data_IF_991466103234
#
_entry.id   IF_991466103234
#
_cell.length_a   1.000
_cell.length_b   1.000
_cell.length_c   1.000
_cell.angle_alpha   90.00
_cell.angle_beta   90.00
_cell.angle_gamma   90.00
#
_symmetry.space_group_name_H-M   'P 1'
#
loop_
_entity.id
_entity.type
_entity.pdbx_description
1 polymer ?
#
# COMPACT_ATOMS: atom_id res chain seq x y z
N UNK A 1 5.13 4.47 -0.20
CA UNK A 1 4.13 5.71 -1.16
C UNK A 1 3.84 7.37 -0.10
N UNK A 2 4.17 7.96 -0.16
CA UNK A 2 4.28 9.13 0.49
C UNK A 2 2.70 9.24 1.38
N UNK A 3 2.86 9.57 2.54
CA UNK A 3 1.89 9.58 3.67
C UNK A 3 0.38 10.06 3.67
N UNK A 4 0.62 11.37 2.54
CA UNK A 4 -0.67 12.33 2.36
C UNK A 4 -1.30 11.10 1.25
N UNK A 5 -0.94 10.45 0.06
CA UNK A 5 -1.74 9.38 -0.81
C UNK A 5 -2.11 8.10 -0.06
N UNK A 6 -1.48 8.05 1.26
CA UNK A 6 -2.08 6.39 1.76
C UNK A 6 -3.40 7.14 2.64
N UNK A 7 -3.12 8.05 3.09
CA UNK A 7 -4.41 8.76 3.81
C UNK A 7 -5.51 8.83 2.63
N UNK A 8 -5.28 9.49 1.62
CA UNK A 8 -6.19 10.19 0.42
C UNK A 8 -7.01 8.58 0.54
N UNK A 9 -6.28 7.35 -0.23
CA UNK A 9 -6.46 6.40 -0.55
C UNK A 9 -7.47 5.81 0.28
N UNK A 10 -7.64 5.75 1.58
CA UNK A 10 -8.06 5.18 3.11
C UNK A 10 -9.49 6.25 2.79
N UNK A 11 -9.28 7.80 2.84
CA UNK A 11 -10.18 8.57 3.04
C UNK A 11 -11.40 8.17 1.79
N UNK A 12 -10.76 8.39 0.35
CA UNK A 12 -12.18 8.35 -0.46
C UNK A 12 -12.45 6.74 -0.54
N UNK A 13 -11.53 5.79 -0.50
CA UNK A 13 -12.15 4.11 -0.41
C UNK A 13 -13.49 4.03 1.25
N UNK A 14 -13.07 4.39 1.97
CA UNK A 14 -13.30 4.17 3.60
C UNK A 14 -14.12 5.46 3.95
N UNK A 15 -14.01 6.57 4.00
CA UNK A 15 -15.03 7.41 4.67
C UNK A 15 -16.49 7.02 4.23
N UNK A 16 -16.75 6.78 3.05
CA UNK A 16 -18.40 6.48 2.99
C UNK A 16 -19.33 5.54 3.85
N UNK A 17 -17.84 4.81 4.41
CA UNK A 17 -18.19 3.37 5.34
C UNK A 17 -17.82 3.29 6.36
N UNK A 18 -17.43 4.40 7.22
CA UNK A 18 -16.85 4.45 8.12
C UNK A 18 -16.61 5.76 9.30
N UNK A 19 -17.16 5.40 10.21
CA UNK A 19 -17.29 6.13 10.93
C UNK A 19 -16.01 7.74 11.01
N UNK A 20 -15.81 9.08 11.48
CA UNK A 20 -14.82 10.11 11.39
C UNK A 20 -13.52 9.34 11.85
N UNK A 21 -13.94 8.61 12.94
CA UNK A 21 -13.35 8.32 14.44
C UNK A 21 -12.70 6.85 13.75
N UNK A 22 -13.32 5.74 13.35
CA UNK A 22 -12.64 5.08 12.89
C UNK A 22 -11.96 5.04 11.67
N UNK A 23 -12.13 5.84 10.91
CA UNK A 23 -11.36 6.20 9.46
C UNK A 23 -9.91 7.05 10.41
N UNK A 24 -10.50 8.08 10.90
CA UNK A 24 -9.10 8.73 11.97
C UNK A 24 -8.08 7.95 12.44
N UNK A 25 -8.31 6.46 12.93
CA UNK A 25 -7.71 5.72 13.56
C UNK A 25 -7.12 4.27 12.63
N UNK A 26 -7.90 4.18 11.66
CA UNK A 26 -7.03 3.61 10.31
C UNK A 26 -5.60 4.42 10.44
N UNK A 27 -6.25 5.79 9.32
CA UNK A 27 -5.09 6.57 8.84
C UNK A 27 -4.17 6.39 9.82
N UNK A 28 -4.20 6.71 11.04
CA UNK A 28 -3.18 7.08 12.35
C UNK A 28 -2.30 5.59 12.62
N UNK A 29 -2.44 4.29 12.38
CA UNK A 29 -2.20 3.21 12.32
C UNK A 29 -1.49 3.01 11.03
N UNK A 30 -1.99 3.38 10.09
CA UNK A 30 -1.40 3.25 8.37
C UNK A 30 -0.01 3.96 8.22
N UNK A 31 0.07 5.28 8.80
CA UNK A 31 0.47 5.90 8.48
C UNK A 31 2.22 5.87 9.42
N UNK A 32 1.84 5.16 11.31
CA UNK A 32 2.40 4.67 11.73
C UNK A 32 3.69 3.70 11.39
N UNK A 33 3.53 3.12 10.45
CA UNK A 33 4.31 1.77 9.45
C UNK A 33 5.47 2.86 8.84
N UNK A 34 4.98 3.60 8.31
CA UNK A 34 6.09 4.88 7.64
C UNK A 34 7.40 5.10 9.15
N UNK A 35 7.24 5.00 10.70
CA UNK A 35 8.14 5.17 11.13
C UNK A 35 9.93 4.83 11.31
N UNK A 36 10.64 5.41 11.13
CA UNK A 36 11.84 4.97 11.20
C UNK A 36 12.51 3.58 11.85
N UNK A 37 11.53 3.29 12.46
CA UNK A 37 12.41 2.10 13.36
C UNK A 37 11.84 0.81 12.53
N UNK A 38 10.63 1.30 11.41
CA UNK A 38 10.30 0.21 10.33
C UNK A 38 11.13 0.06 9.28
N UNK A 39 11.63 1.49 8.80
CA UNK A 39 11.99 1.84 7.55
C UNK A 39 13.61 0.95 7.65
N UNK A 40 14.62 0.62 9.05
CA UNK A 40 15.91 0.80 9.25
C UNK A 40 15.67 -1.52 9.32
N UNK A 41 14.77 -1.82 9.29
CA UNK A 41 14.75 -3.28 9.49
C UNK A 41 12.94 -4.46 9.04
N UNK A 42 12.59 -3.50 8.07
CA UNK A 42 11.44 -4.11 7.61
C UNK A 42 10.51 -4.60 6.06
N UNK A 43 11.68 -4.77 5.22
CA UNK A 43 11.10 -4.87 3.98
C UNK A 43 9.83 -5.71 3.47
N UNK A 44 9.50 -5.98 4.37
CA UNK A 44 7.92 -6.99 3.99
C UNK A 44 7.03 -5.98 4.47
N UNK A 45 7.09 -4.60 5.21
CA UNK A 45 6.29 -4.10 5.05
C UNK A 45 6.21 -3.29 3.91
N UNK A 46 7.12 -2.86 3.33
CA UNK A 46 7.58 -1.68 2.00
C UNK A 46 7.53 -2.75 0.85
N UNK A 47 7.52 -3.98 1.09
CA UNK A 47 7.76 -4.77 -0.18
C UNK A 47 9.03 -4.87 -0.80
N UNK A 48 9.52 -4.04 -0.12
CA UNK A 48 11.64 -4.06 -0.42
C UNK A 48 12.00 -5.95 -1.20
N UNK A 49 13.30 -5.63 -1.87
CA UNK A 49 13.80 -6.94 -1.89
C UNK A 49 13.02 -8.08 -2.34
N UNK A 50 11.87 -8.22 -3.01
CA UNK A 50 11.34 -9.31 -3.49
C UNK A 50 10.77 -10.41 -2.00
N UNK A 51 10.61 -9.20 -1.25
CA UNK A 51 9.53 -9.71 0.10
C UNK A 51 8.14 -9.93 0.15
N UNK A 52 8.14 -10.51 -1.60
CA UNK A 52 6.28 -10.54 -1.59
C UNK A 52 5.87 -11.62 -0.71
N UNK A 53 6.30 -12.78 -0.15
CA UNK A 53 6.12 -13.96 0.43
C UNK A 53 5.16 -13.20 2.37
N UNK A 54 6.61 -12.65 2.42
CA UNK A 54 6.73 -12.58 3.79
C UNK A 54 5.70 -11.28 3.73
N UNK A 55 5.41 -10.16 2.83
CA UNK A 55 4.58 -8.91 2.72
C UNK A 55 2.71 -9.41 2.65
N UNK A 56 2.91 -10.59 1.84
CA UNK A 56 1.34 -11.09 2.14
C UNK A 56 1.25 -12.33 3.47
N UNK A 57 1.99 -12.74 4.15
CA UNK A 57 2.13 -13.14 5.11
C UNK A 57 1.59 -12.12 6.04
N UNK A 58 2.07 -11.01 6.37
CA UNK A 58 2.02 -9.75 7.13
C UNK A 58 0.42 -9.21 6.85
N UNK A 59 0.26 -9.41 5.34
CA UNK A 59 -1.79 -9.04 5.50
C UNK A 59 -2.32 -10.09 5.90
N UNK A 60 -2.37 -11.51 6.04
CA UNK A 60 -2.94 -12.52 6.64
C UNK A 60 -3.19 -12.58 8.02
N UNK A 61 -1.27 -11.98 8.80
CA UNK A 61 -1.75 -11.65 10.17
C UNK A 61 -2.36 -11.10 10.59
N UNK A 62 -2.30 -10.06 10.07
CA UNK A 62 -3.56 -8.43 10.41
C UNK A 62 -5.01 -9.18 10.13
N UNK A 63 -5.11 -9.72 9.51
CA UNK A 63 -6.86 -10.13 9.28
C UNK A 63 -7.10 -11.06 10.09
N UNK A 64 -6.16 -11.95 10.68
CA UNK A 64 -5.98 -13.07 11.82
C UNK A 64 -6.65 -11.77 12.80
N UNK A 65 -5.42 -10.92 13.27
CA UNK A 65 -5.43 -10.05 14.32
C UNK A 65 -7.19 -9.20 14.24
N UNK A 66 -7.67 -8.90 13.24
CA UNK A 66 -9.13 -8.34 12.96
C UNK A 66 -10.13 -9.73 13.71
N UNK A 67 -10.07 -10.50 12.76
CA UNK A 67 -10.79 -11.49 13.50
C UNK A 67 -11.04 -11.93 14.69
N UNK A 68 -9.12 -12.24 15.52
CA UNK A 68 -9.40 -12.28 17.07
C UNK A 68 -9.69 -11.08 18.01
N UNK A 69 -10.06 -10.10 17.44
CA UNK A 69 -9.89 -8.64 17.97
C UNK A 69 -11.46 -8.60 18.68
N UNK A 70 -11.49 -8.41 20.11
CA UNK A 70 -12.68 -7.85 21.01
C UNK A 70 -13.13 -6.40 20.94
N UNK A 71 -12.44 -5.69 20.48
CA UNK A 71 -12.34 -4.35 20.65
C UNK A 71 -12.23 -3.61 19.35
N UNK A 72 -13.06 -2.41 19.10
CA UNK A 72 -13.18 -1.37 17.17
C UNK A 72 -11.64 -1.32 17.26
N UNK A 73 -10.80 -0.65 18.52
CA UNK A 73 -9.22 0.24 18.07
C UNK A 73 -8.30 -1.07 17.79
N UNK A 74 -8.27 -2.36 18.39
CA UNK A 74 -7.50 -3.03 17.91
C UNK A 74 -7.91 -3.32 16.94
N UNK A 75 -9.21 -4.08 16.47
CA UNK A 75 -9.20 -3.71 14.93
C UNK A 75 -9.11 -3.14 13.71
N UNK A 76 -8.80 -1.67 14.16
CA UNK A 76 -8.86 -0.57 13.45
C UNK A 76 -6.89 -0.32 13.38
N UNK A 77 -6.34 -0.55 14.23
CA UNK A 77 -4.98 -0.54 14.32
C UNK A 77 -4.39 -2.02 12.95
N UNK A 78 -4.81 -3.15 13.41
CA UNK A 78 -4.69 -4.19 12.26
C UNK A 78 -4.87 -3.97 11.21
N UNK A 79 -6.26 -3.30 10.81
CA UNK A 79 -6.60 -3.01 9.50
C UNK A 79 -6.18 -1.91 8.60
N UNK A 80 -5.35 -0.34 9.67
CA UNK A 80 -4.73 0.13 9.25
C UNK A 80 -3.26 -0.44 8.27
N UNK A 81 -2.75 -0.92 9.77
CA UNK A 81 -1.01 -1.39 9.10
C UNK A 81 -1.41 -2.42 7.79
N UNK A 82 -2.26 -3.44 7.58
CA UNK A 82 -2.91 -3.86 6.70
C UNK A 82 -2.75 -3.40 5.77
N UNK A 83 -3.81 -2.14 5.97
CA UNK A 83 -3.73 -1.36 4.47
C UNK A 83 -2.28 -0.46 3.39
N UNK A 84 -1.61 -0.43 4.79
CA UNK A 84 -0.60 0.14 4.62
C UNK A 84 0.40 -0.56 3.66
N UNK A 85 0.58 -1.89 4.09
CA UNK A 85 1.25 -2.68 3.13
C UNK A 85 0.57 -2.83 1.55
N UNK A 86 -0.55 -3.03 1.66
CA UNK A 86 -1.52 -3.41 0.41
C UNK A 86 -1.09 -2.01 -0.67
N UNK A 87 -0.98 -1.18 -0.01
CA UNK A 87 -0.88 -0.17 -0.83
C UNK A 87 0.50 0.00 -1.24
N UNK A 88 1.83 0.18 -0.37
CA UNK A 88 2.92 -0.01 -0.90
C UNK A 88 3.18 -1.23 -1.94
N UNK A 89 2.37 -2.24 -1.82
CA UNK A 89 2.81 -3.15 -2.90
C UNK A 89 2.65 -2.12 -4.25
N UNK A 90 1.65 -2.09 -4.77
CA UNK A 90 1.45 -0.76 -5.79
C UNK A 90 2.55 -0.26 -5.93
N UNK A 91 3.01 0.65 -5.27
CA UNK A 91 4.09 2.06 -5.00
C UNK A 91 5.78 1.62 -5.12
N UNK A 92 5.84 0.18 -4.99
CA UNK A 92 7.05 -0.72 -4.76
C UNK A 92 7.44 -1.42 -5.60
N UNK A 93 6.73 -1.94 -6.23
CA UNK A 93 6.75 -3.29 -7.38
C UNK A 93 6.71 -2.85 -8.88
N UNK A 94 6.84 -3.86 -9.47
CA UNK A 94 6.82 -3.33 -11.11
C UNK A 94 5.44 -3.86 -11.50
N UNK A 95 4.37 -4.58 -10.41
CA UNK A 95 3.19 -4.56 -10.56
C UNK A 95 2.21 -3.45 -11.85
N UNK A 96 2.56 -1.86 -11.81
CA UNK A 96 1.96 -1.20 -12.69
C UNK A 96 2.82 -1.40 -13.73
N UNK A 97 3.63 -1.44 -13.96
CA UNK A 97 4.73 -1.92 -15.46
C UNK A 97 4.48 -3.36 -15.99
N UNK A 98 4.23 -4.66 -15.16
CA UNK A 98 3.76 -5.64 -15.93
C UNK A 98 1.98 -5.26 -16.49
N UNK A 99 1.21 -4.52 -15.84
CA UNK A 99 -0.59 -4.62 -16.22
C UNK A 99 -0.19 -3.83 -17.76
N UNK A 100 0.92 -2.40 -17.29
CA UNK A 100 0.98 -1.25 -18.84
C UNK A 100 1.19 -2.33 -19.70
N UNK A 101 2.34 -3.22 -19.82
CA UNK A 101 2.87 -4.09 -20.93
C UNK A 101 1.86 -5.31 -21.20
N UNK A 102 1.05 -5.70 -20.51
CA UNK A 102 0.09 -6.78 -20.86
C UNK A 102 -1.08 -5.74 -21.37
N UNK A 103 -1.27 -4.76 -21.32
CA UNK A 103 -2.13 -3.87 -22.23
C UNK A 103 -1.65 -3.10 -23.16
N UNK A 104 -0.77 -2.69 -23.73
CA UNK A 104 -0.14 -1.87 -24.79
C UNK A 104 0.26 -0.13 -24.38
N UNK A 105 0.26 -0.52 -22.78
CA UNK A 105 1.05 0.77 -22.11
C UNK A 105 -0.01 1.65 -22.52
N UNK A 106 0.77 2.78 -21.81
CA UNK A 106 -0.19 4.23 -21.04
C UNK A 106 -0.78 5.04 -22.22
N UNK A 107 -0.79 3.94 -23.22
CA UNK A 107 -1.16 5.21 -24.80
C UNK A 107 -2.38 4.57 -24.86
N UNK A 108 -2.76 3.31 -24.54
CA UNK A 108 -3.85 2.46 -24.79
C UNK A 108 -4.47 2.43 -23.63
N UNK A 109 -4.06 2.74 -22.03
CA UNK A 109 -4.59 2.65 -21.08
C UNK A 109 -5.23 3.64 -20.33
N UNK A 110 -5.98 3.52 -19.20
CA UNK A 110 -6.32 5.01 -18.17
C UNK A 110 -6.12 4.23 -17.28
N UNK A 111 -5.49 4.81 -15.95
CA UNK A 111 -5.81 4.58 -14.48
C UNK A 111 -6.48 3.60 -13.97
N UNK A 112 -7.58 4.57 -14.25
CA UNK A 112 -9.04 3.66 -13.75
C UNK A 112 -9.66 2.31 -14.64
N UNK A 113 -8.62 2.19 -15.41
CA UNK A 113 -8.69 0.77 -15.89
C UNK A 113 -7.86 -0.29 -15.54
N UNK A 114 -7.14 -0.11 -14.99
CA UNK A 114 -6.06 -1.25 -13.59
C UNK A 114 -7.06 -2.16 -13.61
N UNK A 115 -6.57 -3.25 -13.39
CA UNK A 115 -7.17 -4.23 -12.24
C UNK A 115 -6.16 -4.91 -11.10
N UNK A 116 -6.33 -4.01 -10.01
CA UNK A 116 -5.45 -4.40 -8.80
C UNK A 116 -5.53 -5.66 -8.69
N UNK A 117 -6.10 -6.23 -8.92
CA UNK A 117 -6.72 -7.69 -8.35
C UNK A 117 -6.67 -9.07 -9.03
N UNK A 118 -5.73 -8.43 -10.27
CA UNK A 118 -5.51 -9.40 -11.13
C UNK A 118 -4.78 -10.64 -10.38
N UNK A 119 -5.35 -11.95 -10.37
CA UNK A 119 -4.54 -13.55 -10.13
C UNK A 119 -3.05 -13.54 -10.73
N UNK A 120 -3.27 -12.92 -12.16
CA UNK A 120 -2.01 -13.85 -12.62
C UNK A 120 -0.87 -12.93 -12.91
N UNK A 121 -1.32 -11.34 -11.85
CA UNK A 121 -0.01 -10.66 -12.25
C UNK A 121 0.55 -10.58 -10.57
N UNK A 122 -0.37 -10.78 -9.72
CA UNK A 122 -0.53 -10.90 -8.68
C UNK A 122 1.08 -11.95 -7.89
N UNK A 123 0.33 -13.31 -9.22
CA UNK A 123 1.16 -14.88 -8.76
C UNK A 123 2.24 -14.58 -9.60
N UNK A 124 2.62 -13.10 -10.93
CA UNK A 124 3.39 -13.34 -12.19
C UNK A 124 4.59 -13.81 -10.80
N UNK A 125 5.73 -14.64 -11.82
CA UNK A 125 7.26 -14.91 -11.46
C UNK A 125 8.11 -13.75 -12.06
N UNK A 126 7.60 -12.67 -12.69
CA UNK A 126 8.06 -11.44 -13.08
C UNK A 126 8.05 -10.68 -12.37
N UNK A 127 7.00 -10.98 -11.07
CA UNK A 127 6.82 -9.29 -10.08
C UNK A 127 8.47 -9.41 -9.48
N UNK A 128 8.47 -8.19 -9.34
CA UNK A 128 9.58 -7.35 -8.77
C UNK A 128 9.86 -6.32 -7.83
N UNK A 129 10.39 -5.77 -6.65
CA UNK A 129 10.64 -5.15 -6.09
C UNK A 129 11.64 -4.44 -5.75
N UNK A 130 11.95 -3.10 -5.81
CA UNK A 130 13.30 -2.33 -5.79
C UNK A 130 14.44 -3.20 -4.71
N UNK A 131 15.33 -3.31 -4.89
CA UNK A 131 16.38 -3.57 -4.07
C UNK A 131 17.04 -2.69 -2.79
N UNK A 132 16.98 -2.06 -1.65
CA UNK A 132 17.44 -1.10 -1.03
C UNK A 132 18.98 -2.13 -0.80
N UNK A 133 19.85 -0.54 -1.00
CA UNK A 133 21.39 -1.20 -1.08
C UNK A 133 21.39 0.03 -0.13
N UNK A 134 21.81 -0.38 0.91
CA UNK A 134 22.12 0.49 2.32
C UNK A 134 23.51 1.23 1.99
N UNK A 135 24.39 1.10 1.69
CA UNK A 135 25.84 1.57 1.19
C UNK A 135 25.77 2.39 0.15
N UNK A 136 24.73 2.20 -0.57
CA UNK A 136 24.62 2.86 -1.72
C UNK A 136 23.38 4.27 -2.03
N UNK A 137 22.65 3.78 -0.81
CA UNK A 137 21.61 4.87 -0.59
C UNK A 137 21.91 6.11 0.20
N UNK A 138 22.90 6.21 0.73
CA UNK A 138 23.43 6.53 2.37
C UNK A 138 24.04 7.82 1.15
N UNK A 139 24.45 7.95 0.20
CA UNK A 139 24.79 8.45 -1.00
C UNK A 139 23.88 9.63 -1.23
N UNK A 140 22.85 9.48 -1.22
CA UNK A 140 21.84 10.38 -1.72
C UNK A 140 21.27 11.05 -0.65
N UNK A 141 22.04 10.80 0.43
CA UNK A 141 21.31 12.15 1.85
C UNK A 141 22.95 13.46 1.81
N UNK A 142 23.47 12.80 0.79
CA UNK A 142 24.63 14.67 0.79
C UNK A 142 23.74 15.11 0.23
N UNK A 143 23.48 16.50 0.05
CA UNK A 143 22.98 17.53 -0.66
C UNK A 143 23.12 17.71 -1.90
N UNK A 144 25.04 17.62 -2.09
CA UNK A 144 25.68 18.68 -2.83
C UNK A 144 25.57 17.52 -4.26
N UNK A 145 25.78 15.94 -4.18
CA UNK A 145 25.67 14.81 -5.29
C UNK A 145 24.42 14.76 -5.92
N UNK A 146 23.70 15.42 -5.83
CA UNK A 146 22.53 15.07 -5.84
C UNK A 146 21.62 15.13 -7.41
N UNK A 147 22.38 15.77 -8.24
CA UNK A 147 21.94 15.65 -10.00
C UNK A 147 22.45 14.40 -10.68
N UNK A 148 23.83 14.86 -11.08
CA UNK A 148 24.48 14.06 -11.96
C UNK A 148 24.74 12.39 -10.82
N UNK A 149 24.85 12.84 -10.26
CA UNK A 149 24.70 11.23 -9.31
C UNK A 149 23.31 10.24 -9.62
N UNK A 150 22.26 11.05 -9.47
CA UNK A 150 21.00 10.33 -9.65
C UNK A 150 20.46 9.69 -10.89
N UNK A 151 21.20 10.83 -12.27
CA UNK A 151 21.37 9.66 -13.74
C UNK A 151 22.24 8.80 -14.06
N UNK A 152 22.85 8.72 -13.34
CA UNK A 152 24.68 7.71 -13.98
C UNK A 152 24.54 6.41 -12.45
N UNK A 153 23.86 6.00 -11.39
CA UNK A 153 24.11 5.06 -10.47
C UNK A 153 23.11 4.60 -9.89
N UNK A 154 21.31 5.14 -10.18
CA UNK A 154 20.79 4.31 -10.32
C UNK A 154 20.45 3.14 -11.08
N UNK A 155 20.31 2.31 -10.54
CA UNK A 155 20.43 0.93 -11.15
C UNK A 155 18.50 1.12 -11.71
N UNK A 156 18.11 0.16 -12.41
CA UNK A 156 16.84 0.43 -13.14
C UNK A 156 16.06 -0.79 -12.06
N UNK A 157 16.61 -1.71 -11.47
CA UNK A 157 16.09 -2.52 -10.20
C UNK A 157 16.36 -1.87 -9.19
N UNK A 158 16.87 -0.90 -8.90
CA UNK A 158 16.80 -0.08 -7.26
C UNK A 158 15.88 0.61 -6.70
N UNK A 159 15.12 0.30 -5.41
CA UNK A 159 14.11 1.12 -4.72
C UNK A 159 14.07 2.51 -5.23
N UNK A 160 15.29 3.23 -5.59
CA UNK A 160 14.88 4.67 -5.87
C UNK A 160 14.07 4.86 -7.78
N UNK A 161 14.40 3.78 -8.32
CA UNK A 161 14.06 3.82 -9.74
C UNK A 161 12.65 3.80 -9.85
N UNK A 162 11.98 2.19 -8.94
CA UNK A 162 11.04 1.47 -8.72
C UNK A 162 9.66 2.48 -8.09
N UNK A 163 10.33 3.07 -7.48
CA UNK A 163 8.92 3.85 -6.60
C UNK A 163 8.06 4.56 -7.16
N UNK A 164 7.02 4.62 -6.77
CA UNK A 164 5.72 5.43 -7.11
C UNK A 164 4.90 5.84 -6.27
N UNK A 165 5.77 7.03 -5.03
CA UNK A 165 5.34 7.37 -3.80
C UNK A 165 4.65 9.11 -4.29
N UNK A 166 4.95 9.24 -5.60
CA UNK A 166 4.45 10.61 -5.44
C UNK A 166 4.72 11.04 -6.72
N UNK A 167 3.79 12.03 -7.82
CA UNK A 167 3.16 12.54 -9.10
C UNK A 167 4.45 12.82 -9.96
N UNK A 168 5.42 13.47 -9.52
CA UNK A 168 6.55 13.14 -10.07
C UNK A 168 7.60 12.11 -10.23
N UNK A 169 7.20 10.76 -9.90
CA UNK A 169 7.11 9.82 -10.75
C UNK A 169 6.56 9.59 -12.46
N UNK A 170 5.78 10.09 -12.56
CA UNK A 170 5.03 10.34 -13.90
C UNK A 170 3.80 9.63 -14.19
N UNK A 171 3.08 9.36 -15.38
CA UNK A 171 2.11 8.99 -15.21
C UNK A 171 1.32 7.50 -14.69
N UNK A 172 2.79 6.68 -14.65
CA UNK A 172 2.62 5.28 -13.48
C UNK A 172 2.37 5.98 -12.06
N UNK A 173 2.16 6.86 -11.64
CA UNK A 173 1.42 7.33 -10.21
C UNK A 173 0.05 7.03 -9.97
N UNK A 174 -0.57 7.47 -10.93
CA UNK A 174 -2.61 7.54 -10.98
C UNK A 174 -2.54 5.91 -11.21
N UNK A 175 -2.10 5.07 -11.72
CA UNK A 175 -2.43 3.72 -11.54
C UNK A 175 -1.71 2.77 -9.99
N UNK A 176 -0.99 3.24 -9.89
CA UNK A 176 -0.77 2.81 -8.69
C UNK A 176 -1.61 3.42 -7.93
N UNK A 177 -2.05 4.08 -7.75
CA UNK A 177 -3.45 4.44 -6.58
C UNK A 177 -4.26 3.96 -6.99
N UNK A 178 -5.19 4.11 -7.97
CA UNK A 178 -5.52 3.42 -8.90
C UNK A 178 -5.99 1.80 -8.34
N UNK A 179 -4.88 1.23 -8.53
CA UNK A 179 -4.36 -0.41 -8.24
C UNK A 179 -4.99 -0.54 -6.53
N UNK A 180 -4.12 0.41 -5.66
CA UNK A 180 -4.11 0.39 -4.45
C UNK A 180 -5.54 0.75 -3.65
N UNK A 181 -6.41 1.66 -4.17
CA UNK A 181 -7.52 1.87 -4.09
C UNK A 181 -8.39 0.38 -3.81
N UNK A 182 -8.31 -0.36 -5.02
CA UNK A 182 -9.42 -1.41 -5.64
C UNK A 182 -8.57 -2.40 -4.21
N UNK A 183 -7.11 -2.65 -4.23
CA UNK A 183 -7.08 -3.76 -2.94
C UNK A 183 -7.41 -3.11 -1.67
N UNK A 184 -7.17 -1.97 -1.44
CA UNK A 184 -7.87 -1.50 -0.10
C UNK A 184 -9.08 -1.49 0.03
N UNK A 185 -10.61 -1.53 -0.91
CA UNK A 185 -11.77 -2.21 -0.84
C UNK A 185 -11.61 -3.53 -0.47
N UNK A 186 -10.87 -4.53 -1.35
CA UNK A 186 -11.49 -5.52 -1.45
C UNK A 186 -10.76 -6.51 0.24
N UNK A 187 -9.54 -5.38 0.65
CA UNK A 187 -9.06 -5.96 1.88
C UNK A 187 -10.51 -5.73 2.98
N UNK A 188 -11.15 -4.66 2.80
CA UNK A 188 -11.56 -4.18 3.27
C UNK A 188 -12.84 -5.09 3.43
N UNK A 189 -13.37 -5.60 2.37
CA UNK A 189 -14.64 -6.19 2.38
C UNK A 189 -14.34 -7.90 3.01
N UNK A 190 -12.68 -8.18 2.75
CA UNK A 190 -12.43 -9.59 3.34
C UNK A 190 -12.06 -9.02 5.16
N UNK A 191 -12.05 -8.39 5.55
CA UNK A 191 -12.06 -7.93 6.84
C UNK A 191 -13.41 -8.10 7.49
N UNK A 192 -14.43 -7.28 6.75
CA UNK A 192 -15.95 -7.44 6.93
C UNK A 192 -16.39 -8.81 7.35
N UNK A 193 -16.38 -9.77 6.15
CA UNK A 193 -16.84 -11.01 6.04
C UNK A 193 -16.40 -11.74 7.27
N UNK A 194 -15.07 -11.57 7.70
CA UNK A 194 -14.68 -12.45 9.04
C UNK A 194 -15.75 -12.05 10.36
N UNK A 195 -16.45 -11.03 9.98
CA UNK A 195 -16.72 -10.46 11.71
C UNK A 195 -18.30 -10.90 11.76
N UNK A 196 -18.88 -11.37 12.97
CA UNK A 196 -20.38 -11.22 13.26
C UNK A 196 -20.54 -9.83 13.05
N UNK A 197 -22.55 -9.24 12.31
CA UNK A 197 -23.03 -8.44 12.51
C UNK A 197 -22.82 -7.36 13.78
N UNK A 198 -22.41 -7.73 14.88
CA UNK A 198 -22.43 -7.12 15.79
C UNK A 198 -20.93 -6.43 16.09
N UNK A 199 -19.75 -7.42 15.43
CA UNK A 199 -18.17 -6.82 15.22
C UNK A 199 -18.41 -5.68 14.05
N UNK A 200 -18.95 -6.36 12.89
CA UNK A 200 -19.28 -5.41 11.96
C UNK A 200 -19.73 -3.63 12.23
N UNK A 201 -20.38 -3.78 12.93
CA UNK A 201 -20.99 -2.45 13.25
C UNK A 201 -20.24 -2.09 13.82
N UNK A 202 -19.51 -2.22 15.38
CA UNK A 202 -18.40 -2.26 15.94
C UNK A 202 -17.18 -1.44 15.23
N UNK A 203 -16.80 -2.01 14.34
CA UNK A 203 -15.96 -1.76 13.23
C UNK A 203 -16.09 -0.85 12.25
N UNK A 204 -17.06 -0.35 12.11
CA UNK A 204 -17.56 0.55 11.10
C UNK A 204 -17.95 1.91 11.98
N UNK A 205 -18.47 1.84 13.30
CA UNK A 205 -18.51 2.55 14.70
C UNK A 205 -19.19 4.05 13.59
N UNK A 206 -20.75 3.61 13.32
CA UNK A 206 -21.88 3.69 12.55
C UNK A 206 -22.87 3.96 13.87
N UNK A 207 -23.00 4.94 14.87
CA UNK A 207 -24.10 5.08 15.65
C UNK A 207 -24.96 4.80 14.84
N UNK A 208 -26.27 4.03 14.81
CA UNK A 208 -27.48 3.89 14.91
C UNK A 208 -27.94 5.39 15.13
N UNK A 209 -28.10 6.44 13.46
CA UNK A 209 -28.74 7.10 13.52
C UNK A 209 -30.46 6.84 13.86
N UNK A 210 -30.87 6.88 15.32
CA UNK A 210 -31.76 6.56 15.99
C UNK A 210 -32.66 8.48 15.48
N UNK A 211 -33.57 7.98 14.52
CA UNK A 211 -34.42 9.41 13.97
C UNK A 211 -34.26 10.52 13.53
#
# INVERSE_FOLDING_TARGET
MLAQYHAAVLTETLGPLLSARALKAIISANLRQDSLRHQINAPHIHFDNCAFAEGRAYIEQQHALIAAASDAPAMWAAFGRLSHVAQDFYSHSNYVDLWLDAHGGPAHTRPDGINGLDPGLLASPALRSGYFVLWRDLIHYIPLLNRFAKKHLVAPDSHEAMNLDDPGRGPRFDYSIAAAKQRTVAEYRRAIDSLDPRRVNLFQDKRHDNG
#
